data_IF_067731992778
#
_entry.id   IF_067731992778
#
_cell.length_a   1.000
_cell.length_b   1.000
_cell.length_c   1.000
_cell.angle_alpha   90.00
_cell.angle_beta   90.00
_cell.angle_gamma   90.00
#
_symmetry.space_group_name_H-M   'P 1'
#
loop_
_entity.id
_entity.type
_entity.pdbx_description
1 polymer ?
#
# COMPACT_ATOMS: atom_id res chain seq x y z
N UNK A 1 -7.31 35.51 -36.57
CA UNK A 1 -6.18 35.10 -35.63
C UNK A 1 -6.57 35.03 -34.19
N UNK A 2 -7.28 33.68 -33.75
CA UNK A 2 -7.90 32.80 -32.87
C UNK A 2 -6.81 32.95 -31.88
N UNK A 3 -6.82 33.56 -30.80
CA UNK A 3 -6.02 33.18 -29.33
C UNK A 3 -5.79 31.97 -28.97
N UNK A 4 -4.66 31.33 -29.55
CA UNK A 4 -4.26 29.70 -28.77
C UNK A 4 -3.70 30.38 -27.67
N UNK A 5 -4.32 30.78 -26.48
CA UNK A 5 -4.13 30.51 -25.53
C UNK A 5 -3.53 29.07 -25.14
N UNK A 6 -2.52 28.43 -24.82
CA UNK A 6 -2.13 27.20 -24.92
C UNK A 6 -2.48 26.73 -23.15
N UNK A 7 -3.63 26.05 -23.09
CA UNK A 7 -4.48 25.76 -22.13
C UNK A 7 -3.75 25.18 -20.89
N UNK A 8 -3.00 25.80 -20.10
CA UNK A 8 -2.14 25.24 -19.29
C UNK A 8 -2.49 24.36 -18.45
N UNK A 9 -2.51 23.00 -18.49
CA UNK A 9 -2.36 22.07 -17.45
C UNK A 9 -2.03 22.28 -16.08
N UNK A 10 -3.56 22.42 -15.00
CA UNK A 10 -3.10 22.53 -14.03
C UNK A 10 -3.37 21.11 -13.05
N UNK A 11 -2.88 20.94 -12.18
CA UNK A 11 -3.38 19.76 -11.12
C UNK A 11 -4.06 20.28 -9.87
N UNK A 12 -5.19 19.24 -10.39
CA UNK A 12 -6.25 19.75 -9.35
C UNK A 12 -6.23 19.06 -7.32
N UNK A 13 -5.22 19.97 -6.88
CA UNK A 13 -4.56 19.69 -5.40
C UNK A 13 -5.50 18.89 -4.80
N UNK A 14 -7.32 19.39 -4.65
CA UNK A 14 -8.15 18.87 -4.05
C UNK A 14 -8.68 17.96 -4.48
N UNK A 15 -8.66 17.53 -5.89
CA UNK A 15 -8.88 16.07 -6.39
C UNK A 15 -8.21 15.07 -6.04
N UNK A 16 -6.53 15.59 -6.26
CA UNK A 16 -5.17 14.67 -5.52
C UNK A 16 -5.09 14.26 -4.69
N UNK A 17 -5.38 15.23 -3.14
CA UNK A 17 -5.74 15.17 -1.93
C UNK A 17 -6.63 13.73 -1.57
N UNK A 18 -8.13 14.12 -1.92
CA UNK A 18 -9.33 12.93 -2.06
C UNK A 18 -8.66 11.84 -2.03
N UNK A 19 -7.92 11.18 -3.38
CA UNK A 19 -7.48 10.12 -3.73
C UNK A 19 -6.45 10.02 -2.72
N UNK A 20 -5.95 10.65 -2.24
CA UNK A 20 -4.61 10.26 -1.40
C UNK A 20 -5.21 9.66 -0.48
N UNK A 21 -6.64 9.98 -0.01
CA UNK A 21 -7.53 9.57 1.07
C UNK A 21 -7.68 7.91 1.33
N UNK A 22 -7.29 7.00 -0.07
CA UNK A 22 -7.41 5.89 -0.19
C UNK A 22 -5.70 5.08 -0.10
N UNK A 23 -5.35 6.14 -0.50
CA UNK A 23 -3.87 5.37 -0.53
C UNK A 23 -3.19 5.19 1.29
N UNK A 24 -3.85 6.60 1.94
CA UNK A 24 -3.59 6.37 3.45
C UNK A 24 -4.41 5.37 3.57
N UNK A 25 -5.29 5.05 3.54
CA UNK A 25 -6.15 3.76 4.05
C UNK A 25 -5.37 1.91 4.00
N UNK A 26 -5.28 2.40 2.53
CA UNK A 26 -3.92 1.34 2.13
C UNK A 26 -2.86 1.26 3.22
N UNK A 27 -1.95 2.19 3.09
CA UNK A 27 -0.84 1.83 4.13
C UNK A 27 -0.83 1.86 5.57
N UNK A 28 -1.95 2.43 5.76
CA UNK A 28 -2.91 2.31 6.82
C UNK A 28 -2.75 0.54 7.37
N UNK A 29 -3.51 -0.19 6.41
CA UNK A 29 -4.12 -1.48 6.90
C UNK A 29 -2.86 -2.73 6.48
N UNK A 30 -2.16 -1.68 5.73
CA UNK A 30 -0.32 -2.68 4.85
C UNK A 30 0.74 -2.61 6.61
N UNK A 31 0.63 -1.28 7.07
CA UNK A 31 1.59 -1.21 8.28
C UNK A 31 1.09 -2.01 9.27
N UNK A 32 -0.46 -2.24 9.85
CA UNK A 32 -0.85 -2.78 10.54
C UNK A 32 -0.53 -3.99 10.79
N UNK A 33 -0.72 -4.51 9.50
CA UNK A 33 -0.90 -6.13 8.83
C UNK A 33 0.34 -6.52 8.96
N UNK A 34 1.81 -5.89 8.50
CA UNK A 34 2.90 -6.37 8.96
C UNK A 34 3.55 -6.35 9.77
N UNK A 35 3.28 -5.21 10.48
CA UNK A 35 3.62 -5.33 12.55
C UNK A 35 3.08 -6.02 13.49
N UNK A 36 1.95 -6.56 13.36
CA UNK A 36 1.86 -7.24 13.88
C UNK A 36 1.22 -9.20 13.98
N UNK A 37 0.75 -9.07 11.99
CA UNK A 37 0.41 -10.49 12.05
C UNK A 37 1.80 -11.54 11.95
N UNK A 38 2.89 -11.11 11.37
CA UNK A 38 4.15 -11.77 11.88
C UNK A 38 4.37 -12.40 13.24
N UNK A 39 3.81 -11.62 14.42
CA UNK A 39 4.57 -12.00 15.46
C UNK A 39 3.12 -13.10 16.15
N UNK A 40 2.07 -12.60 15.84
CA UNK A 40 0.99 -13.10 15.98
C UNK A 40 1.01 -14.87 15.59
N UNK A 41 1.42 -14.87 14.19
CA UNK A 41 1.55 -16.04 13.63
C UNK A 41 3.37 -16.74 13.91
N UNK A 42 4.36 -15.97 14.69
CA UNK A 42 5.64 -16.61 15.60
C UNK A 42 4.43 -16.99 16.99
N UNK A 43 3.85 -16.71 17.67
CA UNK A 43 3.22 -17.06 18.90
C UNK A 43 2.69 -18.07 18.20
N UNK A 44 1.31 -18.38 17.44
CA UNK A 44 0.81 -19.22 17.45
C UNK A 44 1.37 -20.87 16.58
N UNK A 45 2.49 -20.36 16.24
CA UNK A 45 3.27 -21.65 15.74
C UNK A 45 4.36 -22.23 16.46
N UNK A 46 5.00 -21.41 17.54
CA UNK A 46 5.47 -21.96 18.83
C UNK A 46 4.72 -22.22 19.65
N UNK A 47 3.45 -22.08 19.66
CA UNK A 47 2.55 -23.14 21.01
C UNK A 47 1.90 -24.27 20.25
N UNK A 48 1.48 -24.12 18.88
CA UNK A 48 1.25 -25.27 17.74
C UNK A 48 2.45 -26.28 17.88
N UNK A 49 3.37 -26.17 17.69
CA UNK A 49 4.15 -27.31 17.63
C UNK A 49 5.25 -27.55 18.47
N UNK A 50 4.89 -28.67 19.24
CA UNK A 50 5.67 -29.02 20.89
C UNK A 50 7.29 -28.87 20.38
N UNK A 51 7.84 -28.23 21.58
CA UNK A 51 9.51 -28.18 21.35
C UNK A 51 10.12 -27.34 20.52
N UNK A 52 9.28 -26.49 19.60
CA UNK A 52 9.64 -25.69 18.88
C UNK A 52 10.01 -23.98 19.51
N UNK A 53 10.37 -23.67 18.77
CA UNK A 53 11.02 -22.20 19.49
C UNK A 53 10.81 -20.85 18.81
N UNK A 54 10.59 -19.61 18.78
CA UNK A 54 9.99 -18.65 17.68
C UNK A 54 11.48 -18.44 16.72
N UNK A 55 12.52 -18.58 17.11
CA UNK A 55 13.27 -18.86 15.91
C UNK A 55 12.84 -20.20 15.05
N UNK A 56 12.93 -20.97 15.77
CA UNK A 56 12.67 -22.40 14.68
C UNK A 56 11.58 -22.00 13.66
N UNK A 57 10.68 -21.20 14.03
CA UNK A 57 9.43 -21.55 13.64
C UNK A 57 9.29 -19.95 12.12
N UNK A 58 10.42 -19.31 12.23
CA UNK A 58 10.20 -17.98 11.45
C UNK A 58 10.62 -18.22 10.00
N UNK A 59 10.94 -19.39 9.46
CA UNK A 59 10.47 -19.82 8.39
C UNK A 59 9.33 -19.93 7.81
N UNK A 60 8.16 -20.60 8.53
CA UNK A 60 6.56 -20.70 8.44
C UNK A 60 6.38 -19.28 8.34
N UNK A 61 6.68 -18.61 9.36
CA UNK A 61 6.03 -16.76 9.04
C UNK A 61 6.38 -16.25 8.03
N UNK A 62 7.80 -16.39 7.52
CA UNK A 62 8.11 -16.07 5.99
C UNK A 62 7.56 -16.58 4.96
N UNK A 63 6.85 -18.04 5.13
CA UNK A 63 6.30 -18.63 3.79
C UNK A 63 4.60 -17.71 4.01
N UNK A 64 4.15 -17.49 5.30
CA UNK A 64 2.98 -17.11 5.25
C UNK A 64 2.61 -15.81 5.01
N UNK A 65 3.49 -14.99 5.48
CA UNK A 65 3.77 -13.65 4.94
C UNK A 65 3.66 -13.12 3.21
N UNK A 66 4.92 -14.19 2.70
CA UNK A 66 4.90 -14.23 1.48
C UNK A 66 3.98 -14.76 0.11
N UNK A 67 3.24 -15.25 1.04
CA UNK A 67 1.82 -16.11 -0.14
C UNK A 67 0.72 -14.27 -0.36
N UNK A 68 1.32 -13.48 0.68
CA UNK A 68 0.32 -12.48 -0.14
C UNK A 68 0.99 -11.64 -1.54
N UNK A 69 2.15 -11.88 -1.57
CA UNK A 69 2.86 -11.05 -2.74
C UNK A 69 2.41 -11.94 -3.67
N UNK A 70 2.54 -13.08 -3.40
CA UNK A 70 1.93 -14.28 -4.83
C UNK A 70 0.74 -14.12 -5.22
N UNK A 71 -0.39 -14.14 -3.95
CA UNK A 71 -1.31 -13.56 -4.10
C UNK A 71 -2.09 -12.21 -4.78
N UNK A 72 -0.62 -11.23 -4.75
CA UNK A 72 -1.31 -9.82 -5.09
C UNK A 72 -0.77 -10.01 -6.52
N UNK A 73 0.06 -11.03 -7.29
CA UNK A 73 1.10 -10.80 -8.52
C UNK A 73 -0.50 -11.99 -9.49
N UNK A 74 -1.60 -12.38 -8.99
CA UNK A 74 -2.02 -12.81 -9.64
C UNK A 74 -3.75 -12.32 -9.17
N UNK A 75 -4.08 -11.81 -7.84
CA UNK A 75 -5.34 -11.20 -7.86
C UNK A 75 -5.55 -9.68 -8.61
N UNK A 76 -4.38 -8.70 -8.57
CA UNK A 76 -4.32 -7.71 -9.02
C UNK A 76 -4.47 -7.76 -10.70
N UNK A 77 -4.00 -8.51 -11.37
CA UNK A 77 -4.30 -8.20 -12.66
C UNK A 77 -6.17 -8.78 -12.96
N UNK A 78 -6.56 -9.72 -11.90
CA UNK A 78 -7.78 -10.14 -11.85
C UNK A 78 -8.98 -8.76 -11.42
N UNK A 79 -8.80 -8.52 -10.43
CA UNK A 79 -9.65 -7.05 -10.38
C UNK A 79 -9.27 -5.92 -11.04
N UNK A 80 -8.39 -5.61 -12.05
CA UNK A 80 -7.75 -4.82 -12.70
C UNK A 80 -8.78 -5.00 -14.00
N UNK A 81 -8.66 -6.33 -14.46
CA UNK A 81 -9.57 -6.41 -15.99
C UNK A 81 -11.29 -6.20 -15.24
N UNK A 82 -11.62 -6.88 -14.10
CA UNK A 82 -12.95 -6.93 -13.94
C UNK A 82 -13.49 -5.61 -13.55
N UNK A 83 -12.45 -4.89 -12.92
CA UNK A 83 -13.26 -3.34 -12.63
C UNK A 83 -12.79 -2.77 -13.56
N UNK A 84 -12.55 -2.31 -14.69
CA UNK A 84 -12.43 -2.24 -16.12
C UNK A 84 -13.69 -2.49 -17.02
N UNK A 85 -14.44 -3.94 -17.05
CA UNK A 85 -15.38 -4.13 -17.13
C UNK A 85 -16.73 -3.32 -16.56
N UNK A 86 -16.65 -3.01 -15.22
CA UNK A 86 -17.62 -3.07 -14.49
C UNK A 86 -18.33 -1.25 -15.16
N UNK A 87 -19.47 -1.30 -15.42
CA UNK A 87 -20.27 -0.04 -15.35
C UNK A 87 -21.47 0.04 -15.02
N UNK A 88 -21.07 1.09 -13.41
CA UNK A 88 -22.25 1.11 -12.47
C UNK A 88 -22.21 2.83 -12.62
N UNK A 89 -23.86 3.04 -11.86
CA UNK A 89 -23.84 4.72 -11.79
C UNK A 89 -22.76 5.53 -10.83
N UNK A 90 -22.24 4.78 -9.99
CA UNK A 90 -21.27 5.07 -8.76
C UNK A 90 -19.66 4.68 -9.48
N UNK A 91 -19.48 4.66 -10.79
CA UNK A 91 -18.20 4.03 -11.56
C UNK A 91 -17.92 3.18 -11.83
N UNK A 92 -16.49 2.74 -12.77
CA UNK A 92 -16.08 1.49 -12.88
C UNK A 92 -15.55 0.81 -11.93
N UNK A 93 -14.75 1.83 -10.83
CA UNK A 93 -13.70 1.50 -9.68
C UNK A 93 -14.49 1.52 -8.21
N UNK A 94 -14.92 2.16 -7.79
CA UNK A 94 -15.75 2.67 -6.99
C UNK A 94 -16.33 1.22 -6.22
N UNK A 95 -17.32 0.63 -6.90
CA UNK A 95 -17.79 -0.51 -6.32
C UNK A 95 -16.75 -1.55 -5.74
N UNK A 96 -15.80 -1.39 -6.58
CA UNK A 96 -14.45 -2.72 -5.89
C UNK A 96 -13.85 -2.08 -4.61
N UNK A 97 -13.63 -1.02 -4.71
CA UNK A 97 -13.10 -0.08 -3.52
C UNK A 97 -14.49 -0.22 -2.40
N UNK A 98 -15.63 -0.18 -2.48
CA UNK A 98 -16.18 -0.05 -1.64
C UNK A 98 -16.50 -1.66 -1.08
N UNK A 99 -16.90 -2.54 -1.55
CA UNK A 99 -17.23 -4.00 -1.34
C UNK A 99 -15.49 -4.25 -0.85
N UNK A 100 -14.62 -3.94 -0.98
CA UNK A 100 -13.58 -4.45 -1.02
C UNK A 100 -12.99 -4.10 0.41
N UNK A 101 -13.06 -2.79 0.86
CA UNK A 101 -12.95 -2.01 1.95
C UNK A 101 -13.65 -2.58 3.11
N UNK A 102 -14.93 -2.74 2.76
CA UNK A 102 -15.83 -2.90 3.72
C UNK A 102 -15.83 -4.71 4.55
N UNK A 103 -15.20 -5.54 3.25
CA UNK A 103 -14.90 -6.76 3.91
C UNK A 103 -13.97 -7.01 4.56
N UNK A 104 -12.70 -6.31 4.13
CA UNK A 104 -11.39 -5.76 4.82
C UNK A 104 -11.69 -5.03 6.11
N UNK A 105 -12.95 -4.42 6.68
CA UNK A 105 -12.36 -3.73 7.37
C UNK A 105 -13.55 -4.77 8.60
N UNK A 106 -14.61 -5.55 8.18
CA UNK A 106 -15.16 -6.68 9.01
C UNK A 106 -14.05 -7.65 8.98
N UNK A 107 -13.29 -8.38 8.71
CA UNK A 107 -12.28 -9.17 8.89
C UNK A 107 -11.15 -8.61 9.22
N UNK A 108 -10.85 -7.66 9.76
CA UNK A 108 -9.18 -7.47 9.88
C UNK A 108 -9.36 -7.14 11.76
N UNK A 109 -10.48 -6.52 11.65
CA UNK A 109 -10.08 -6.86 13.53
C UNK A 109 -10.72 -8.43 14.24
N UNK A 110 -11.10 -9.41 13.60
CA UNK A 110 -11.10 -10.58 13.83
C UNK A 110 -9.70 -11.16 13.48
N UNK A 111 -8.50 -10.89 13.46
CA UNK A 111 -7.04 -11.20 13.53
C UNK A 111 -7.16 -11.36 14.80
N UNK A 112 -6.80 -10.01 15.36
CA UNK A 112 -6.43 -10.31 16.93
C UNK A 112 -7.26 -10.85 17.73
N UNK A 113 -8.58 -10.97 17.52
CA UNK A 113 -9.61 -11.61 18.17
C UNK A 113 -9.17 -13.59 18.01
N UNK A 114 -9.21 -13.41 16.77
CA UNK A 114 -8.87 -14.89 16.72
C UNK A 114 -7.60 -15.25 17.05
N UNK A 115 -6.41 -14.53 17.37
CA UNK A 115 -5.21 -14.87 18.11
C UNK A 115 -5.56 -14.83 19.43
N UNK A 116 -6.25 -14.01 20.62
CA UNK A 116 -6.83 -13.90 21.88
C UNK A 116 -7.27 -15.69 21.97
N UNK A 117 -8.28 -16.64 21.35
CA UNK A 117 -8.45 -17.13 21.67
C UNK A 117 -7.47 -18.43 21.10
N UNK A 118 -5.98 -18.30 20.88
CA UNK A 118 -5.14 -19.28 20.41
C UNK A 118 -5.78 -19.75 19.17
N UNK A 119 -6.69 -19.48 18.30
CA UNK A 119 -6.98 -20.30 17.08
C UNK A 119 -6.63 -20.35 16.11
N UNK A 120 -5.28 -20.46 15.53
CA UNK A 120 -4.52 -20.19 13.94
C UNK A 120 -5.23 -20.01 12.96
N UNK A 121 -5.80 -21.27 12.80
CA UNK A 121 -7.11 -21.73 11.91
C UNK A 121 -7.60 -20.26 11.51
N UNK A 122 -8.58 -19.56 12.19
CA UNK A 122 -9.10 -18.34 12.26
C UNK A 122 -8.26 -17.31 12.09
N UNK A 123 -6.96 -17.52 12.71
CA UNK A 123 -6.02 -16.13 12.50
C UNK A 123 -5.65 -16.25 10.74
N UNK A 124 -5.49 -17.40 10.37
CA UNK A 124 -5.23 -17.56 8.90
C UNK A 124 -6.54 -17.27 8.37
N UNK A 125 -7.16 -17.79 8.18
CA UNK A 125 -8.84 -17.65 7.45
C UNK A 125 -9.24 -16.23 7.12
N UNK A 126 -8.55 -15.24 8.44
CA UNK A 126 -9.17 -13.90 8.60
C UNK A 126 -8.00 -12.88 7.42
N UNK A 127 -6.45 -13.29 7.78
CA UNK A 127 -5.73 -12.84 6.83
C UNK A 127 -5.89 -12.95 5.51
N UNK A 128 -6.26 -14.13 4.88
CA UNK A 128 -6.64 -14.67 3.65
C UNK A 128 -7.54 -14.32 3.20
N UNK A 129 -8.69 -14.03 4.16
CA UNK A 129 -9.82 -12.54 3.36
C UNK A 129 -9.37 -10.94 3.46
N UNK A 130 -8.40 -11.09 4.60
CA UNK A 130 -8.56 -9.29 4.28
C UNK A 130 -7.13 -9.35 2.76
N UNK A 131 -6.23 -10.25 2.74
CA UNK A 131 -5.51 -10.19 1.39
C UNK A 131 -6.00 -9.98 0.30
N UNK A 132 -7.26 -11.22 0.12
CA UNK A 132 -7.70 -10.70 -1.32
C UNK A 132 -8.66 -10.10 -1.28
N UNK A 133 -9.27 -9.52 -0.45
CA UNK A 133 -10.44 -7.92 -0.67
C UNK A 133 -9.23 -6.53 -0.72
N UNK A 134 -8.01 -6.88 -0.17
CA UNK A 134 -7.18 -5.94 0.01
C UNK A 134 -6.33 -5.70 -1.31
N UNK A 135 -6.54 -6.66 -2.51
CA UNK A 135 -6.31 -6.54 -3.52
C UNK A 135 -6.94 -5.97 -4.50
N UNK A 136 -8.55 -6.63 -4.03
CA UNK A 136 -9.62 -6.06 -4.54
C UNK A 136 -9.44 -4.57 -4.27
N UNK A 137 -9.08 -3.84 -3.34
CA UNK A 137 -9.07 -2.47 -2.97
C UNK A 137 -8.71 -1.75 -3.65
N UNK A 138 -6.99 -2.20 -3.25
CA UNK A 138 -5.84 -1.82 -3.63
C UNK A 138 -5.70 -1.06 -5.52
N UNK A 139 -6.17 -2.63 -5.94
CA UNK A 139 -5.58 -1.43 -7.69
C UNK A 139 -6.69 -0.81 -8.03
N UNK A 140 -7.71 -0.80 -7.80
CA UNK A 140 -8.53 0.15 -8.36
C UNK A 140 -8.22 1.89 -8.23
N UNK A 141 -8.08 1.39 -6.29
CA UNK A 141 -7.98 2.66 -5.63
C UNK A 141 -6.15 3.45 -7.12
N UNK A 142 -5.56 3.03 -6.62
CA UNK A 142 -4.26 2.92 -7.56
C UNK A 142 -4.13 3.32 -8.86
N UNK A 143 -5.20 2.60 -9.35
CA UNK A 143 -5.49 3.30 -10.91
C UNK A 143 -6.39 4.05 -11.10
N UNK A 144 -7.14 4.97 -10.43
CA UNK A 144 -7.80 5.88 -10.00
C UNK A 144 -7.09 7.44 -10.33
N UNK A 145 -5.73 7.54 -10.00
CA UNK A 145 -4.76 8.18 -10.13
C UNK A 145 -4.83 8.64 -11.30
N UNK A 146 -3.95 7.78 -12.25
CA UNK A 146 -3.59 7.81 -13.23
C UNK A 146 -4.84 8.45 -14.38
N UNK A 147 -6.29 7.64 -14.32
CA UNK A 147 -7.79 7.93 -14.79
C UNK A 147 -7.92 9.27 -14.87
N UNK A 148 -7.70 10.02 -14.04
CA UNK A 148 -8.32 11.65 -13.56
C UNK A 148 -7.18 12.03 -13.75
N UNK A 149 -5.61 12.12 -14.12
CA UNK A 149 -4.38 12.96 -13.60
C UNK A 149 -3.88 13.13 -15.34
N UNK A 150 -3.66 13.80 -15.78
CA UNK A 150 -3.15 14.09 -17.08
C UNK A 150 -1.57 13.48 -16.92
N UNK A 151 -1.12 12.81 -17.69
CA UNK A 151 0.16 12.51 -18.21
C UNK A 151 1.37 13.22 -17.58
N UNK A 152 1.33 14.92 -17.96
CA UNK A 152 2.54 15.50 -17.44
C UNK A 152 2.65 16.20 -15.66
N UNK A 153 1.33 15.53 -15.30
CA UNK A 153 1.26 15.92 -14.18
C UNK A 153 0.91 14.72 -13.29
N UNK A 154 0.98 13.42 -13.23
CA UNK A 154 1.06 12.31 -13.06
C UNK A 154 2.08 11.77 -11.51
N UNK A 155 3.09 12.46 -12.36
CA UNK A 155 4.81 12.44 -11.12
C UNK A 155 4.03 13.73 -10.04
N UNK A 156 3.64 14.24 -9.85
CA UNK A 156 3.34 15.25 -9.30
C UNK A 156 2.46 14.94 -8.11
N UNK A 157 1.22 14.76 -8.72
CA UNK A 157 0.31 13.59 -8.36
C UNK A 157 0.55 12.51 -7.42
N UNK A 158 1.41 11.51 -7.92
CA UNK A 158 1.99 10.65 -7.47
C UNK A 158 2.71 11.02 -5.91
N UNK A 159 3.64 12.29 -5.83
CA UNK A 159 4.04 12.06 -4.79
C UNK A 159 3.12 12.91 -3.87
N UNK A 160 2.12 13.46 -4.06
CA UNK A 160 0.67 13.52 -2.81
C UNK A 160 0.47 13.02 -2.41
N UNK A 161 0.26 11.71 -3.35
CA UNK A 161 -0.86 10.63 -3.10
C UNK A 161 0.07 9.59 -2.07
N UNK A 162 1.86 9.74 -2.53
CA UNK A 162 2.40 8.61 -1.43
C UNK A 162 2.48 9.25 -0.01
N UNK A 163 2.47 10.42 -0.32
CA UNK A 163 2.68 11.82 1.48
C UNK A 163 1.46 11.13 1.87
N UNK A 164 0.54 11.03 1.49
CA UNK A 164 -1.04 10.87 2.02
C UNK A 164 -0.88 9.25 2.58
N UNK A 165 -0.39 8.63 2.07
CA UNK A 165 -0.02 6.78 2.30
C UNK A 165 0.35 6.89 3.60
N UNK A 166 2.01 7.56 3.09
CA UNK A 166 3.23 7.62 4.33
C UNK A 166 2.37 8.16 5.87
N UNK A 167 1.22 8.94 5.54
CA UNK A 167 0.58 9.83 7.05
C UNK A 167 -0.14 8.78 7.25
N UNK A 168 -0.77 7.67 6.49
CA UNK A 168 -1.74 6.64 7.03
C UNK A 168 -0.88 5.42 7.54
N UNK A 169 0.27 5.35 7.00
CA UNK A 169 1.24 4.27 8.06
C UNK A 169 1.56 5.22 9.26
N UNK A 170 2.21 6.20 9.05
CA UNK A 170 2.61 6.60 9.88
C UNK A 170 1.58 6.70 11.30
N UNK A 171 0.44 6.68 10.95
CA UNK A 171 -0.99 6.96 11.86
C UNK A 171 -0.69 5.43 12.52
N UNK A 172 -0.74 4.37 11.99
CA UNK A 172 -0.70 3.02 12.28
C UNK A 172 0.30 2.72 12.99
N UNK A 173 1.81 3.25 12.55
CA UNK A 173 2.97 2.89 13.97
C UNK A 173 2.55 3.63 15.01
N UNK A 174 2.24 4.91 14.58
CA UNK A 174 1.65 5.67 16.57
C UNK A 174 0.51 4.96 17.44
N UNK A 175 -0.09 4.08 16.54
CA UNK A 175 -0.62 3.27 17.33
C UNK A 175 -0.23 2.12 18.27
N UNK A 176 0.96 1.71 17.43
CA UNK A 176 1.73 0.45 17.98
C UNK A 176 3.00 1.09 18.81
N UNK A 177 3.34 2.38 19.21
CA UNK A 177 3.64 3.11 19.99
C UNK A 177 3.12 3.34 21.44
N UNK A 178 1.71 3.55 21.24
CA UNK A 178 0.68 3.44 22.41
C UNK A 178 0.53 2.12 22.70
N UNK A 179 0.17 1.15 21.75
CA UNK A 179 -0.41 -0.31 22.39
C UNK A 179 0.26 -1.23 21.92
N UNK A 180 1.57 -1.34 22.53
CA UNK A 180 3.09 -1.99 22.07
C UNK A 180 2.03 -3.97 22.64
N UNK A 181 2.19 -4.26 21.26
CA UNK A 181 2.30 -5.76 20.97
C UNK A 181 3.27 -6.69 22.64
N UNK A 182 4.86 -5.84 22.10
CA UNK A 182 5.23 -7.01 23.12
C UNK A 182 5.26 -6.93 24.56
N UNK A 183 4.32 -5.36 25.67
CA UNK A 183 3.77 -5.49 26.37
C UNK A 183 2.80 -6.45 26.65
N UNK A 184 2.10 -6.56 25.57
CA UNK A 184 0.95 -7.48 25.51
C UNK A 184 1.49 -8.97 25.98
N UNK A 185 2.76 -9.42 25.34
CA UNK A 185 3.49 -10.81 25.30
C UNK A 185 3.86 -11.22 26.58
N UNK A 186 4.82 -10.00 26.96
CA UNK A 186 5.42 -9.92 28.78
C UNK A 186 4.60 -10.03 29.73
N UNK A 187 3.67 -9.34 29.98
CA UNK A 187 2.65 -9.87 31.06
C UNK A 187 2.09 -11.21 31.24
N UNK A 188 2.31 -12.08 30.53
CA UNK A 188 2.24 -13.32 31.07
C UNK A 188 0.35 -14.10 31.04
N UNK A 189 0.13 -14.15 29.88
CA UNK A 189 -1.42 -14.66 30.02
C UNK A 189 -2.17 -14.46 31.35
N UNK A 190 -2.48 -13.27 31.80
CA UNK A 190 -3.61 -12.49 32.33
C UNK A 190 -4.78 -12.21 31.55
N UNK A 191 -5.13 -13.10 31.13
CA UNK A 191 -6.46 -12.99 30.09
C UNK A 191 -7.53 -12.53 30.23
N UNK A 192 -6.89 -11.54 31.36
CA UNK A 192 -8.55 -10.40 31.42
C UNK A 192 -7.50 -8.82 31.66
N UNK A 193 -6.64 -8.88 31.42
CA UNK A 193 -5.70 -7.16 31.64
C UNK A 193 -5.48 -6.15 30.12
N UNK A 194 -6.23 -6.92 29.00
CA UNK A 194 -6.39 -5.62 28.01
C UNK A 194 -6.86 -6.66 26.18
N UNK A 195 -8.43 -7.06 26.11
CA UNK A 195 -8.16 -7.93 25.02
C UNK A 195 -8.52 -6.20 24.08
N UNK A 196 -8.15 -4.66 24.08
CA UNK A 196 -8.19 -3.87 23.84
C UNK A 196 -6.88 -3.55 22.89
N UNK A 197 -5.66 -3.67 23.74
CA UNK A 197 -4.46 -3.37 23.51
C UNK A 197 -3.86 -3.60 21.96
N UNK A 198 -4.26 -4.82 21.59
CA UNK A 198 -3.99 -5.30 20.08
C UNK A 198 -5.15 -5.41 19.38
N UNK A 199 -6.49 -5.41 19.63
CA UNK A 199 -7.53 -5.14 18.76
C UNK A 199 -7.65 -3.68 18.67
N UNK A 200 -7.71 -2.92 19.44
CA UNK A 200 -7.67 -1.10 18.98
C UNK A 200 -7.22 -0.92 18.24
N UNK A 201 -5.63 -1.15 17.63
CA UNK A 201 -5.01 -0.57 16.56
C UNK A 201 -5.84 -1.37 15.25
N UNK A 202 -6.32 -2.56 14.97
CA UNK A 202 -6.97 -3.00 13.95
C UNK A 202 -7.97 -2.53 13.93
N UNK A 203 -9.12 -2.73 15.03
CA UNK A 203 -10.49 -1.69 14.97
C UNK A 203 -10.35 -0.34 14.66
N UNK A 204 -9.50 0.61 15.03
CA UNK A 204 -9.07 2.04 14.39
C UNK A 204 -8.80 1.96 12.61
N UNK A 205 -7.77 0.87 12.82
CA UNK A 205 -7.55 0.90 11.05
C UNK A 205 -8.81 0.51 10.70
N UNK A 206 -10.11 -0.34 11.17
CA UNK A 206 -10.86 -0.38 10.26
C UNK A 206 -11.60 0.49 10.20
N UNK A 207 -11.90 1.40 11.11
CA UNK A 207 -12.78 2.81 11.06
C UNK A 207 -11.79 3.84 9.94
N UNK A 208 -10.76 3.65 10.21
CA UNK A 208 -10.27 4.72 9.24
C UNK A 208 -9.82 4.48 7.81
N UNK A 209 -9.98 3.15 7.76
CA UNK A 209 -10.26 3.01 5.85
C UNK A 209 -11.55 2.71 5.72
N UNK A 210 -12.78 2.71 6.34
CA UNK A 210 -13.78 2.84 6.06
C UNK A 210 -14.54 4.24 5.86
N UNK A 211 -13.75 5.67 6.93
CA UNK A 211 -13.69 6.54 6.42
C UNK A 211 -13.01 6.72 5.07
N UNK A 212 -12.04 6.76 5.10
CA UNK A 212 -10.83 6.99 3.82
C UNK A 212 -12.09 6.53 2.48
N UNK A 213 -12.63 5.36 2.59
CA UNK A 213 -13.34 5.25 1.64
C UNK A 213 -15.03 5.40 0.92
N UNK A 214 -15.67 6.00 2.06
CA UNK A 214 -16.23 6.80 2.14
C UNK A 214 -16.49 8.41 2.04
N UNK A 215 -15.07 8.96 2.43
CA UNK A 215 -14.62 9.95 1.56
C UNK A 215 -14.69 10.31 0.55
N UNK A 216 -13.63 9.36 -0.13
CA UNK A 216 -14.05 8.93 -1.34
C UNK A 216 -14.61 8.41 -1.81
N UNK A 217 -16.02 8.11 -1.63
CA UNK A 217 -17.14 7.79 -2.14
C UNK A 217 -18.18 8.84 -2.36
N UNK A 218 -18.22 9.82 -1.51
CA UNK A 218 -19.13 11.20 -1.47
C UNK A 218 -18.56 12.28 -2.54
N UNK A 219 -16.97 12.00 -2.47
CA UNK A 219 -16.36 13.56 -2.81
C UNK A 219 -16.17 13.06 -4.39
N UNK A 220 -15.47 11.63 -4.94
CA UNK A 220 -15.35 11.69 -5.68
C UNK A 220 -16.64 10.79 -6.61
N UNK A 221 -17.08 11.59 -7.56
CA UNK A 221 -18.15 11.03 -8.82
C UNK A 221 -16.78 10.79 -10.00
N UNK A 222 -16.67 9.29 -9.80
CA UNK A 222 -15.71 9.18 -10.94
C UNK A 222 -16.42 9.60 -12.16
N UNK A 223 -17.76 8.76 -12.74
CA UNK A 223 -18.32 9.42 -13.85
C UNK A 223 -18.16 10.96 -14.61
N UNK A 224 -18.75 11.56 -13.52
CA UNK A 224 -18.70 13.17 -14.13
C UNK A 224 -17.25 13.56 -14.00
N UNK A 225 -16.38 13.33 -12.66
CA UNK A 225 -15.10 13.56 -13.38
C UNK A 225 -14.24 12.91 -14.78
N UNK A 226 -14.74 12.14 -14.98
CA UNK A 226 -13.57 10.89 -16.40
C UNK A 226 -14.56 11.95 -17.78
N UNK A 227 -15.65 12.83 -17.46
CA UNK A 227 -15.99 13.28 -18.78
C UNK A 227 -15.64 14.73 -18.50
N UNK A 228 -14.74 15.30 -17.60
CA UNK A 228 -14.40 16.54 -17.09
C UNK A 228 -12.93 16.84 -17.70
N UNK A 229 -12.40 15.98 -17.10
CA UNK A 229 -11.08 15.96 -17.13
C UNK A 229 -10.43 15.13 -18.92
N UNK A 230 -11.29 14.55 -19.45
CA UNK A 230 -11.13 13.65 -20.94
C UNK A 230 -10.33 15.26 -22.19
N UNK A 231 -10.30 15.85 -22.09
CA UNK A 231 -10.07 17.51 -22.70
C UNK A 231 -8.11 17.56 -22.40
N UNK A 232 -8.30 17.71 -20.97
CA UNK A 232 -7.32 18.03 -20.19
C UNK A 232 -6.44 16.15 -20.47
N UNK A 233 -6.42 15.22 -20.68
CA UNK A 233 -6.25 14.02 -20.77
C UNK A 233 -6.08 13.79 -21.77
N UNK A 234 -6.83 13.95 -23.07
CA UNK A 234 -6.40 14.30 -24.63
C UNK A 234 -4.75 15.59 -24.64
N UNK A 235 -5.17 16.15 -24.34
CA UNK A 235 -3.87 17.24 -24.41
C UNK A 235 -2.77 16.84 -23.57
N UNK A 236 -2.96 16.49 -22.75
CA UNK A 236 -1.45 15.42 -22.24
C UNK A 236 -0.86 14.60 -22.40
N UNK A 237 -1.57 14.09 -22.80
CA UNK A 237 -1.26 13.03 -23.99
C UNK A 237 -0.22 13.27 -25.36
N UNK A 238 -0.88 14.33 -26.12
CA UNK A 238 0.05 14.94 -27.03
C UNK A 238 0.91 15.86 -26.37
N UNK A 239 0.88 16.28 -25.13
CA UNK A 239 1.99 16.85 -24.96
C UNK A 239 3.11 15.71 -24.45
N UNK A 240 2.79 14.93 -24.01
CA UNK A 240 3.95 14.02 -23.38
C UNK A 240 4.45 13.02 -25.14
N UNK A 241 3.09 13.20 -26.10
CA UNK A 241 3.65 12.35 -27.24
C UNK A 241 4.70 14.00 -27.69
N UNK A 242 4.69 14.74 -27.64
CA UNK A 242 5.63 15.86 -28.18
C UNK A 242 7.17 15.80 -27.39
N UNK A 243 6.71 15.55 -26.37
CA UNK A 243 8.68 15.73 -25.34
C UNK A 243 8.87 14.02 -25.54
N UNK A 244 8.01 12.80 -25.66
CA UNK A 244 8.77 11.44 -25.60
C UNK A 244 8.66 11.09 -27.27
N UNK A 245 9.74 12.05 -28.35
CA UNK A 245 9.91 11.75 -29.73
C UNK A 245 10.24 10.53 -30.19
N UNK A 246 9.15 9.39 -29.69
CA UNK A 246 9.55 8.66 -30.76
C UNK A 246 8.84 9.11 -31.69
N UNK A 247 9.83 8.71 -32.91
CA UNK A 247 9.49 9.13 -34.01
C UNK A 247 8.21 8.26 -34.35
N UNK A 248 7.47 8.75 -34.29
CA UNK A 248 6.18 8.48 -35.29
C UNK A 248 6.36 7.58 -36.12
N UNK A 249 5.96 5.86 -35.83
CA UNK A 249 5.92 5.12 -37.11
C UNK A 249 6.80 3.50 -36.20
N UNK A 250 7.15 3.99 -34.91
CA UNK A 250 7.74 2.73 -34.51
C UNK A 250 7.13 1.72 -33.35
N UNK A 251 5.16 2.13 -33.65
CA UNK A 251 4.74 1.40 -32.65
C UNK A 251 4.76 -0.48 -32.53
N UNK A 252 5.87 -1.01 -33.19
CA UNK A 252 5.80 -1.94 -33.81
C UNK A 252 7.44 -2.53 -33.45
N UNK A 253 8.40 -2.00 -33.07
CA UNK A 253 9.61 -2.26 -32.90
C UNK A 253 10.29 -3.06 -32.55
N UNK A 254 10.40 -4.36 -32.26
CA UNK A 254 11.03 -5.04 -31.22
C UNK A 254 11.79 -4.73 -30.70
N UNK A 255 12.10 -4.38 -28.97
CA UNK A 255 13.11 -3.60 -28.22
C UNK A 255 14.39 -3.97 -28.66
N UNK A 256 15.22 -3.10 -29.30
CA UNK A 256 16.85 -3.28 -29.13
C UNK A 256 17.22 -4.20 -28.32
N UNK A 257 18.23 -4.93 -28.39
CA UNK A 257 19.29 -5.55 -27.06
C UNK A 257 19.51 -4.55 -26.34
N UNK A 258 20.08 -3.36 -26.21
CA UNK A 258 20.32 -2.70 -25.33
C UNK A 258 19.05 -2.45 -24.31
N UNK A 259 17.58 -2.35 -25.30
CA UNK A 259 16.21 -2.17 -24.30
C UNK A 259 15.88 -3.06 -23.75
N UNK A 260 16.30 -4.36 -24.26
CA UNK A 260 16.12 -5.44 -23.38
C UNK A 260 17.13 -5.60 -22.16
N UNK A 261 18.19 -5.78 -22.49
CA UNK A 261 19.07 -5.74 -21.23
C UNK A 261 18.66 -4.80 -20.27
N UNK A 262 18.33 -3.69 -20.20
CA UNK A 262 18.10 -2.91 -19.76
C UNK A 262 16.42 -3.23 -18.63
N UNK A 263 15.50 -2.93 -19.48
CA UNK A 263 14.50 -3.96 -19.28
C UNK A 263 14.76 -4.92 -17.98
N UNK A 264 15.41 -5.82 -18.71
CA UNK A 264 15.77 -6.99 -17.50
C UNK A 264 16.82 -6.30 -16.15
N UNK A 265 17.23 -5.66 -16.33
CA UNK A 265 18.20 -4.68 -15.37
C UNK A 265 17.63 -4.43 -14.24
N UNK A 266 16.26 -3.55 -14.35
CA UNK A 266 15.41 -2.70 -14.10
C UNK A 266 14.70 -3.80 -13.22
N UNK A 267 13.90 -4.61 -13.69
CA UNK A 267 13.33 -5.71 -13.33
C UNK A 267 14.22 -6.68 -12.04
N UNK A 268 15.11 -7.11 -12.63
CA UNK A 268 16.38 -7.45 -11.64
C UNK A 268 16.36 -6.65 -10.29
N UNK A 269 16.40 -5.53 -10.56
CA UNK A 269 16.70 -4.34 -9.52
C UNK A 269 15.37 -4.14 -8.63
N UNK A 270 14.44 -4.13 -9.20
CA UNK A 270 13.14 -4.06 -8.51
C UNK A 270 12.85 -5.37 -7.67
N UNK A 271 13.17 -6.60 -8.53
CA UNK A 271 13.12 -7.97 -7.54
C UNK A 271 13.90 -7.98 -6.85
N UNK A 272 15.22 -7.69 -6.20
CA UNK A 272 16.10 -7.69 -5.50
C UNK A 272 15.81 -6.11 -4.53
N UNK A 273 14.97 -5.25 -4.84
CA UNK A 273 14.73 -4.12 -3.74
C UNK A 273 13.26 -4.81 -3.12
N UNK A 274 12.44 -5.28 -3.22
CA UNK A 274 11.27 -6.13 -2.61
C UNK A 274 11.62 -7.26 -2.23
N UNK A 275 12.36 -7.79 -2.31
CA UNK A 275 13.10 -9.26 -1.76
C UNK A 275 14.00 -8.33 -0.19
N UNK A 276 14.32 -7.45 -0.66
CA UNK A 276 14.99 -6.68 0.62
C UNK A 276 14.22 -6.02 1.41
N UNK A 277 13.18 -5.22 0.91
CA UNK A 277 11.82 -4.61 1.67
C UNK A 277 11.13 -5.89 2.31
N UNK A 278 10.89 -6.63 1.54
CA UNK A 278 9.80 -7.66 2.33
C UNK A 278 10.49 -8.29 3.42
N UNK A 279 11.65 -9.06 3.13
CA UNK A 279 12.45 -9.77 4.07
C UNK A 279 12.87 -8.67 5.83
N UNK A 280 12.96 -7.52 5.56
CA UNK A 280 13.18 -6.36 6.64
C UNK A 280 11.45 -6.47 7.18
N UNK A 281 10.96 -6.02 6.44
CA UNK A 281 9.94 -5.63 6.85
C UNK A 281 8.60 -6.71 7.87
N UNK A 282 9.08 -7.99 7.55
CA UNK A 282 8.33 -9.06 7.83
C UNK A 282 9.41 -9.62 9.06
N UNK A 283 10.44 -9.36 9.18
CA UNK A 283 11.12 -9.95 10.39
C UNK A 283 11.88 -9.07 11.12
N UNK A 284 11.72 -7.89 11.29
CA UNK A 284 12.33 -7.16 11.94
C UNK A 284 11.37 -7.03 13.08
N UNK A 285 10.14 -6.54 13.41
CA UNK A 285 9.42 -6.45 14.50
C UNK A 285 9.80 -8.06 15.44
N UNK A 286 9.79 -8.74 14.92
CA UNK A 286 10.13 -10.13 15.51
C UNK A 286 11.49 -10.33 15.99
N UNK A 287 12.51 -9.78 15.19
CA UNK A 287 14.25 -9.51 15.19
C UNK A 287 14.55 -8.24 16.58
N UNK A 288 13.81 -7.74 16.98
CA UNK A 288 13.87 -6.47 18.07
C UNK A 288 13.51 -7.51 19.37
N UNK A 289 12.50 -7.87 19.00
CA UNK A 289 11.75 -8.38 20.14
C UNK A 289 12.54 -9.74 20.49
N UNK A 290 12.62 -10.87 19.85
CA UNK A 290 12.88 -11.80 20.52
C UNK A 290 15.07 -11.84 20.42
N UNK A 291 15.74 -11.03 19.40
CA UNK A 291 17.14 -10.89 19.57
C UNK A 291 17.39 -9.82 20.29
N UNK A 292 17.09 -8.71 20.21
CA UNK A 292 17.57 -7.43 20.99
C UNK A 292 16.92 -7.24 22.11
N UNK A 293 15.74 -8.01 22.47
CA UNK A 293 14.96 -8.40 23.16
C UNK A 293 14.63 -7.13 24.24
N UNK A 294 13.97 -6.13 22.80
CA UNK A 294 13.11 -4.77 23.33
C UNK A 294 11.93 -4.70 22.36
N UNK A 295 11.43 -3.29 23.34
CA UNK A 295 9.76 -3.45 23.06
C UNK A 295 9.52 -3.34 21.59
N UNK A 296 8.04 -3.68 20.99
CA UNK A 296 7.88 -3.20 19.55
C UNK A 296 7.44 -2.38 19.79
N UNK A 297 7.23 -0.62 20.53
CA UNK A 297 7.44 0.41 20.55
C UNK A 297 8.37 1.18 20.05
N UNK A 298 9.91 0.36 20.65
CA UNK A 298 10.83 1.10 20.35
C UNK A 298 11.10 1.24 18.74
N UNK A 299 10.54 -0.22 18.32
CA UNK A 299 10.48 -0.27 16.79
C UNK A 299 10.09 0.44 16.14
N UNK A 300 8.98 1.09 16.48
CA UNK A 300 7.55 1.60 15.87
C UNK A 300 8.21 3.39 15.90
N UNK A 301 9.16 3.11 17.22
CA UNK A 301 9.75 4.59 16.91
C UNK A 301 10.86 4.60 15.62
N UNK A 302 11.63 3.52 15.58
CA UNK A 302 11.97 3.83 14.32
C UNK A 302 12.00 3.31 12.96
N UNK A 303 10.62 3.18 12.94
CA UNK A 303 9.85 2.78 11.64
C UNK A 303 9.37 4.51 11.27
N UNK A 304 8.87 5.14 12.53
CA UNK A 304 8.39 6.40 12.03
C UNK A 304 9.74 7.32 11.73
N UNK A 305 10.69 7.36 12.39
CA UNK A 305 11.44 8.31 11.81
C UNK A 305 12.40 8.04 10.31
N UNK A 306 12.16 6.81 9.84
CA UNK A 306 12.32 6.20 8.58
C UNK A 306 11.29 7.14 7.65
N UNK A 307 9.93 6.34 8.13
CA UNK A 307 8.91 7.25 7.12
C UNK A 307 9.20 8.44 7.42
N UNK A 308 9.90 9.58 8.50
CA UNK A 308 9.77 10.77 8.31
C UNK A 308 10.60 11.35 7.12
N UNK A 309 12.05 10.64 7.29
CA UNK A 309 13.03 10.52 6.19
C UNK A 309 12.42 10.06 4.39
N UNK A 310 11.51 9.25 4.73
CA UNK A 310 11.51 8.80 3.23
C UNK A 310 10.39 10.29 2.75
N UNK A 311 9.43 10.78 3.68
CA UNK A 311 8.52 11.66 3.25
C UNK A 311 9.57 13.22 2.71
N UNK A 312 10.29 13.39 3.41
CA UNK A 312 11.35 14.25 3.49
C UNK A 312 12.20 14.28 1.92
N UNK A 313 12.43 12.74 1.82
CA UNK A 313 13.14 12.22 0.40
C UNK A 313 12.24 12.45 -0.75
N UNK A 314 11.16 12.11 -0.59
CA UNK A 314 10.50 12.32 -1.69
C UNK A 314 9.85 14.10 -2.02
N UNK A 315 10.04 14.95 -1.10
CA UNK A 315 9.68 16.48 -1.41
C UNK A 315 10.88 17.01 -2.04
N UNK A 316 11.96 16.44 -1.63
CA UNK A 316 12.86 17.08 -2.19
C UNK A 316 14.06 16.74 -2.85
N UNK A 317 13.23 14.87 -3.31
CA UNK A 317 13.91 14.23 -4.42
C UNK A 317 13.58 14.66 -5.75
N UNK A 318 12.18 15.23 -6.32
CA UNK A 318 12.26 15.84 -7.51
C UNK A 318 12.69 16.90 -7.77
N UNK A 319 13.44 17.92 -6.83
CA UNK A 319 14.31 18.76 -6.88
C UNK A 319 15.59 18.65 -7.37
N UNK A 320 15.67 17.56 -6.75
CA UNK A 320 17.52 17.15 -7.05
C UNK A 320 17.10 16.27 -8.32
N UNK A 321 16.33 15.65 -8.63
CA UNK A 321 16.54 15.15 -10.18
C UNK A 321 16.18 15.66 -11.21
N UNK A 322 15.50 17.26 -10.74
CA UNK A 322 15.99 17.93 -11.57
C UNK A 322 16.91 18.21 -11.83
N UNK A 323 18.10 19.03 -11.17
CA UNK A 323 19.21 19.58 -11.10
C UNK A 323 20.81 18.59 -11.99
N UNK A 324 20.14 17.44 -11.24
CA UNK A 324 21.34 16.00 -11.64
C UNK A 324 20.43 15.15 -12.97
N UNK A 325 19.53 15.15 -13.06
CA UNK A 325 18.66 14.28 -14.35
C UNK A 325 18.90 13.09 -13.74
N UNK A 326 17.41 12.48 -14.09
CA UNK A 326 16.74 11.61 -14.37
C UNK A 326 17.66 10.20 -14.24
N UNK A 327 18.45 9.97 -15.21
CA UNK A 327 19.79 9.11 -15.00
C UNK A 327 20.61 8.70 -14.11
N UNK A 328 21.44 9.68 -13.29
CA UNK A 328 21.97 9.51 -11.81
C UNK A 328 20.79 9.60 -10.64
N UNK A 329 19.30 9.90 -10.97
CA UNK A 329 18.49 9.89 -9.66
C UNK A 329 17.59 8.94 -9.88
N UNK A 330 17.25 7.66 -10.41
CA UNK A 330 16.52 6.56 -10.28
C UNK A 330 16.63 6.38 -8.54
N UNK A 331 15.76 6.36 -8.20
CA UNK A 331 15.37 6.09 -6.75
C UNK A 331 14.04 5.11 -6.68
#
# INVERSE_FOLDING_TARGET
MENNETKKLKLNYKRTFIIGFAFFGILLLWQVYDSWCPTFLTELFTKAIPGSTAKSVQYLVGIMMAIDNLAALILLPIFGHLSDKTKTPIGKRMPYILVGTFVCAIAFPFIPVAFHYNNLAGVLSCMFIVVTFAMMYRNPAVALMPDITPKPLRSKANGIINIMGYIGGAFATVLGIFFSLSSYLKVGGSKYLNIWVIEIPFLVGSILMVVSALVLFFLINENKIEKEVKEDMELGEKEAEIEDKIKEGEEDVPLTKANKIMLFLILGAEFFWFMSDNGIGTFMVNYTQYHLLSDSSKMMITIIIGGAASVLGFLFGGSIASKIGRKWTVV
#
